data_IF_288013475489
#
_entry.id   IF_288013475489
#
_cell.length_a   1.000
_cell.length_b   1.000
_cell.length_c   1.000
_cell.angle_alpha   90.00
_cell.angle_beta   90.00
_cell.angle_gamma   90.00
#
_symmetry.space_group_name_H-M   'P 1'
#
loop_
_entity.id
_entity.type
_entity.pdbx_description
1 polymer ?
#
# COMPACT_ATOMS: atom_id res chain seq x y z
N UNK A 1 9.13 12.46 -15.10
CA UNK A 1 7.53 12.29 -15.72
C UNK A 1 6.72 11.58 -15.13
N UNK A 2 5.81 12.39 -14.15
CA UNK A 2 5.02 11.72 -12.77
C UNK A 2 4.04 10.93 -13.32
N UNK A 3 3.87 9.42 -12.86
CA UNK A 3 3.02 8.29 -13.55
C UNK A 3 1.92 8.54 -12.90
N UNK A 4 0.78 8.24 -12.96
CA UNK A 4 -0.37 7.62 -12.42
C UNK A 4 -0.26 6.53 -12.27
N UNK A 5 -0.53 5.96 -11.46
CA UNK A 5 -0.59 4.43 -10.92
C UNK A 5 -1.86 4.22 -10.94
N UNK A 6 -2.81 2.75 -11.20
CA UNK A 6 -3.96 2.19 -10.87
C UNK A 6 -3.30 0.87 -9.78
N UNK A 7 -4.09 1.55 -8.61
CA UNK A 7 -4.57 0.32 -7.94
C UNK A 7 -5.37 -0.34 -8.38
N UNK A 8 -5.13 -2.04 -7.39
CA UNK A 8 -6.12 -2.95 -8.18
C UNK A 8 -6.68 -3.86 -7.08
N UNK A 9 -7.86 -4.52 -6.44
CA UNK A 9 -7.37 -5.65 -6.12
C UNK A 9 -6.86 -6.62 -5.76
N UNK A 10 -5.82 -6.92 -7.03
CA UNK A 10 -5.78 -8.34 -7.10
C UNK A 10 -4.18 -7.88 -7.12
N UNK A 11 -3.43 -6.18 -6.96
CA UNK A 11 -2.01 -6.22 -7.51
C UNK A 11 -1.86 -6.66 -5.46
N UNK A 12 -0.11 -7.24 -5.09
CA UNK A 12 0.12 -7.35 -4.04
C UNK A 12 0.23 -6.15 -2.85
N UNK A 13 0.13 -6.19 -1.77
CA UNK A 13 0.12 -5.59 -0.50
C UNK A 13 1.55 -4.70 -1.04
N UNK A 14 2.39 -5.16 -0.95
CA UNK A 14 4.09 -4.96 -1.21
C UNK A 14 4.21 -4.04 -2.74
N UNK A 15 3.83 -4.01 -3.61
CA UNK A 15 4.25 -3.88 -4.80
C UNK A 15 2.96 -2.71 -4.82
N UNK A 16 2.03 -2.67 -4.23
CA UNK A 16 0.91 -1.43 -3.76
C UNK A 16 1.84 -0.41 -2.87
N UNK A 17 2.64 -0.50 -1.67
CA UNK A 17 3.61 -0.05 -1.02
C UNK A 17 4.94 0.65 -1.64
N UNK A 18 5.68 0.03 -2.64
CA UNK A 18 6.53 0.54 -3.28
C UNK A 18 5.95 0.96 -4.82
N UNK A 19 4.85 1.17 -5.11
CA UNK A 19 4.59 1.55 -6.18
C UNK A 19 3.85 3.50 -6.11
N UNK A 20 4.35 3.60 -4.75
CA UNK A 20 4.01 5.14 -4.35
C UNK A 20 4.42 5.53 -2.71
N UNK A 21 5.21 6.62 -2.63
CA UNK A 21 5.83 6.57 -1.17
C UNK A 21 4.75 6.91 -0.45
N UNK A 22 3.52 7.65 -0.48
CA UNK A 22 2.87 7.55 0.66
C UNK A 22 1.43 6.47 0.50
N UNK A 23 1.92 5.75 0.03
CA UNK A 23 0.50 4.39 0.05
C UNK A 23 0.67 3.93 1.51
N UNK A 24 2.15 3.50 1.88
CA UNK A 24 2.11 2.74 3.16
C UNK A 24 1.64 3.86 4.15
N UNK A 25 1.03 5.16 4.18
CA UNK A 25 0.44 6.04 4.84
C UNK A 25 -1.18 5.60 4.73
N UNK A 26 -1.80 5.56 3.93
CA UNK A 26 -3.03 5.02 3.04
C UNK A 26 -3.30 3.74 4.24
N UNK A 27 -2.34 2.69 3.63
CA UNK A 27 -3.21 1.48 4.76
C UNK A 27 -2.90 1.60 6.53
N UNK A 28 -2.16 2.26 6.96
CA UNK A 28 -2.07 2.46 8.05
C UNK A 28 -3.30 3.18 8.30
N UNK A 29 -3.99 4.33 7.74
CA UNK A 29 -4.98 4.41 8.03
C UNK A 29 -6.16 3.99 7.86
N UNK A 30 -6.30 2.93 7.19
CA UNK A 30 -7.43 1.80 7.16
C UNK A 30 -7.08 0.48 8.60
N UNK A 31 -5.71 0.77 9.28
CA UNK A 31 -6.16 -0.32 10.32
C UNK A 31 -5.09 -1.67 10.00
N UNK A 32 -4.27 -1.52 8.96
CA UNK A 32 -2.75 -2.27 8.47
C UNK A 32 -1.63 -1.45 9.35
N UNK A 33 -1.33 -2.27 10.47
CA UNK A 33 -0.02 -1.36 10.76
C UNK A 33 0.91 -2.34 10.23
N UNK A 34 0.98 -3.35 9.56
CA UNK A 34 2.15 -4.08 9.28
C UNK A 34 2.87 -3.66 8.02
N UNK A 35 2.84 -2.07 7.55
CA UNK A 35 3.67 -1.41 6.46
C UNK A 35 3.76 0.30 7.25
N UNK A 36 4.15 -0.01 8.89
CA UNK A 36 4.37 1.08 9.30
C UNK A 36 5.78 1.53 9.61
N UNK A 37 6.46 2.60 9.37
CA UNK A 37 7.67 2.91 9.57
C UNK A 37 7.97 2.57 11.01
N UNK A 38 8.17 1.84 11.47
CA UNK A 38 8.61 1.71 13.43
C UNK A 38 10.26 2.32 13.21
N UNK A 39 10.73 2.88 12.67
CA UNK A 39 11.89 3.64 12.77
C UNK A 39 11.95 4.35 11.26
N UNK A 40 12.31 5.61 11.68
CA UNK A 40 12.52 6.81 10.43
C UNK A 40 13.25 6.30 9.19
N UNK A 41 13.40 5.07 9.19
CA UNK A 41 14.67 4.52 7.98
C UNK A 41 14.22 3.40 8.07
N UNK A 42 12.86 2.56 8.05
CA UNK A 42 12.90 1.07 8.11
C UNK A 42 11.14 0.78 8.45
N UNK A 43 10.46 0.46 7.30
CA UNK A 43 9.01 -0.01 7.09
C UNK A 43 8.77 -1.32 7.73
N UNK A 44 8.64 -1.88 9.17
CA UNK A 44 8.09 -2.82 9.48
C UNK A 44 6.99 -3.84 8.58
N UNK A 45 7.43 -4.11 7.04
CA UNK A 45 6.55 -5.09 6.44
C UNK A 45 6.26 -6.48 7.04
N UNK A 46 5.42 -7.10 7.43
CA UNK A 46 5.07 -8.37 7.18
C UNK A 46 5.48 -9.01 6.62
N UNK A 47 5.61 -9.96 6.72
CA UNK A 47 6.12 -11.21 5.11
C UNK A 47 4.94 -11.79 5.04
N UNK A 48 3.86 -11.53 5.30
CA UNK A 48 2.35 -11.97 4.78
C UNK A 48 1.93 -10.88 3.45
N UNK A 49 2.50 -9.56 3.46
CA UNK A 49 2.05 -8.23 2.76
C UNK A 49 3.07 -8.82 1.27
N UNK A 50 4.04 -9.83 1.44
CA UNK A 50 4.91 -9.67 0.16
C UNK A 50 4.12 -11.18 -0.92
N UNK A 51 2.90 -11.94 -0.05
CA UNK A 51 3.02 -12.86 -0.60
C UNK A 51 1.22 -12.41 -0.91
N UNK A 52 0.51 -11.47 -0.25
CA UNK A 52 -1.15 -11.39 -0.14
C UNK A 52 -1.21 -10.25 -1.21
N UNK A 53 -2.66 -10.74 -1.74
CA UNK A 53 -3.12 -9.32 -2.83
C UNK A 53 -4.32 -8.70 -1.69
N UNK A 54 -4.20 -7.66 -2.15
CA UNK A 54 -4.90 -6.38 -1.46
C UNK A 54 -6.61 -7.01 -0.99
N UNK A 55 -7.06 -7.52 -1.98
CA UNK A 55 -8.15 -8.61 -2.11
C UNK A 55 -8.16 -9.89 -0.46
N UNK A 56 -7.21 -10.51 -0.70
CA UNK A 56 -6.46 -11.46 0.44
C UNK A 56 -6.24 -10.79 1.79
N UNK A 57 -5.84 -9.85 1.59
CA UNK A 57 -5.03 -9.13 2.73
C UNK A 57 -6.33 -8.60 3.52
N UNK A 58 -7.62 -7.99 3.03
CA UNK A 58 -8.84 -7.13 3.24
C UNK A 58 -9.68 -8.13 4.09
N UNK A 59 -9.61 -9.85 3.59
CA UNK A 59 -10.37 -10.93 3.78
C UNK A 59 -10.08 -11.33 5.34
N UNK A 60 -8.14 -11.23 5.63
CA UNK A 60 -7.57 -12.06 6.59
C UNK A 60 -7.72 -10.73 7.74
N UNK A 61 -7.18 -9.40 7.48
CA UNK A 61 -7.12 -8.74 8.25
C UNK A 61 -8.26 -7.79 8.46
N UNK A 62 -9.44 -8.12 7.59
CA UNK A 62 -10.62 -6.94 8.29
C UNK A 62 -10.90 -5.72 7.73
N UNK A 63 -9.72 -5.22 6.47
CA UNK A 63 -9.75 -3.48 6.60
C UNK A 63 -11.20 -3.28 5.04
N UNK A 64 -11.41 -2.46 5.20
CA UNK A 64 -12.42 -2.56 3.70
C UNK A 64 -11.44 -1.83 2.39
N UNK A 65 -11.38 -2.99 1.83
CA UNK A 65 -10.76 -3.19 0.51
C UNK A 65 -11.07 -1.63 -0.59
N UNK A 66 -13.04 -1.52 -0.49
CA UNK A 66 -12.91 -0.43 -1.28
C UNK A 66 -12.70 1.05 -0.41
N UNK A 67 -12.71 1.22 0.69
CA UNK A 67 -12.07 2.56 1.41
C UNK A 67 -10.05 2.58 1.00
N UNK A 68 -10.10 1.43 0.86
CA UNK A 68 -8.19 1.55 0.73
C UNK A 68 -7.72 2.16 -0.29
N UNK A 69 -8.85 1.01 -1.81
CA UNK A 69 -8.73 1.37 -3.12
C UNK A 69 -8.72 2.93 -3.63
N UNK A 70 -9.79 3.32 -2.94
CA UNK A 70 -10.49 4.65 -3.21
C UNK A 70 -9.01 5.79 -3.07
N UNK A 71 -8.79 5.03 -1.74
CA UNK A 71 -7.38 5.96 -0.94
C UNK A 71 -6.56 6.18 -1.83
N UNK A 72 -6.00 5.04 -2.82
CA UNK A 72 -4.45 4.72 -2.95
C UNK A 72 -4.42 5.47 -4.57
N UNK A 73 -5.84 5.38 -5.03
CA UNK A 73 -6.03 5.76 -6.58
C UNK A 73 -6.51 7.52 -6.27
N UNK A 74 -6.30 7.85 -5.39
CA UNK A 74 -6.49 9.54 -5.10
C UNK A 74 -5.75 9.72 -5.05
N UNK A 75 -4.11 9.43 -4.38
CA UNK A 75 -2.93 9.75 -4.74
C UNK A 75 -2.42 10.57 -5.63
N UNK A 76 -1.53 11.29 -5.77
CA UNK A 76 -0.61 12.32 -6.75
C UNK A 76 -0.10 11.59 -7.58
N UNK A 77 0.27 11.66 -8.64
CA UNK A 77 1.09 11.23 -9.76
C UNK A 77 2.42 11.23 -8.72
N UNK A 78 2.76 9.71 -8.92
CA UNK A 78 4.13 9.78 -8.21
C UNK A 78 5.05 10.07 -8.81
N UNK A 79 5.77 10.60 -8.40
CA UNK A 79 7.04 11.12 -9.19
C UNK A 79 8.26 9.79 -8.70
N UNK A 80 8.71 8.89 -9.64
CA UNK A 80 9.62 7.91 -9.07
C UNK A 80 10.68 8.63 -8.69
N UNK A 81 11.09 7.53 -7.29
CA UNK A 81 12.41 7.41 -7.11
C UNK A 81 13.51 7.16 -7.99
N UNK A 82 14.50 8.39 -8.41
CA UNK A 82 15.28 7.95 -9.19
C UNK A 82 16.07 6.90 -8.78
N UNK A 83 16.56 6.13 -10.31
CA UNK A 83 17.24 4.34 -10.01
C UNK A 83 18.68 4.75 -9.29
#
# INVERSE_FOLDING_TARGET
MSKKIRFTPDMKIIAAVFAHPDAHTVFRRHGLKCVDPKYADSIELCVASEVETMREGAGLHGFDLVAVLADLNALPPSEAPAP
#
